data_IF_557907134838
#
_entry.id   IF_557907134838
#
_cell.length_a   1.000
_cell.length_b   1.000
_cell.length_c   1.000
_cell.angle_alpha   90.00
_cell.angle_beta   90.00
_cell.angle_gamma   90.00
#
_symmetry.space_group_name_H-M   'P 1'
#
loop_
_entity.id
_entity.type
_entity.pdbx_description
1 polymer ?
#
# COMPACT_ATOMS: atom_id res chain seq x y z
N UNK A 1 25.67 17.05 -6.25
CA UNK A 1 24.89 16.60 -7.71
C UNK A 1 24.44 17.48 -7.66
N UNK A 2 24.21 18.08 -9.75
CA UNK A 2 23.12 18.89 -9.90
C UNK A 2 22.65 18.35 -11.09
N UNK A 3 21.21 18.19 -11.16
CA UNK A 3 20.97 17.98 -12.38
C UNK A 3 21.53 18.89 -13.80
N UNK A 4 21.96 18.21 -14.87
CA UNK A 4 22.67 19.04 -15.93
C UNK A 4 21.27 19.37 -16.69
N UNK A 5 21.64 19.50 -17.41
CA UNK A 5 20.31 19.50 -18.84
C UNK A 5 19.32 18.58 -18.84
N UNK A 6 18.16 19.06 -18.41
CA UNK A 6 16.93 18.09 -17.67
C UNK A 6 15.35 18.69 -18.65
N UNK A 7 14.63 17.60 -19.49
CA UNK A 7 14.00 18.08 -20.44
C UNK A 7 12.46 18.95 -19.48
N UNK A 8 12.26 20.10 -20.14
CA UNK A 8 11.51 21.00 -19.49
C UNK A 8 9.71 19.86 -19.15
N UNK A 9 9.05 20.03 -17.74
CA UNK A 9 8.06 19.42 -17.70
C UNK A 9 6.57 19.92 -18.56
N UNK A 10 6.04 19.10 -19.32
CA UNK A 10 5.06 18.97 -19.87
C UNK A 10 3.95 20.06 -20.05
N UNK A 11 3.48 20.74 -20.66
CA UNK A 11 2.29 21.75 -20.30
C UNK A 11 0.95 21.24 -20.24
N UNK A 12 1.05 19.77 -20.69
CA UNK A 12 -0.55 18.98 -20.25
C UNK A 12 -0.72 18.16 -19.05
N UNK A 13 -0.39 19.17 -18.25
CA UNK A 13 -0.50 18.28 -16.62
C UNK A 13 -1.44 18.48 -15.84
N UNK A 14 -1.91 17.82 -15.37
CA UNK A 14 -2.91 18.14 -14.40
C UNK A 14 -2.98 17.39 -12.72
N UNK A 15 -3.44 17.77 -11.47
CA UNK A 15 -3.94 17.34 -10.38
C UNK A 15 -3.49 15.82 -10.41
N UNK A 16 -2.94 14.70 -9.97
CA UNK A 16 -2.77 13.55 -9.87
C UNK A 16 -4.06 13.26 -8.52
N UNK A 17 -5.77 12.64 -8.99
CA UNK A 17 -6.36 12.58 -7.97
C UNK A 17 -6.02 11.61 -6.65
N UNK A 18 -5.79 10.60 -7.63
CA UNK A 18 -5.56 9.10 -7.15
C UNK A 18 -4.03 9.02 -5.70
N UNK A 19 -3.67 10.17 -5.66
CA UNK A 19 -2.86 10.10 -4.37
C UNK A 19 -3.56 9.86 -3.10
N UNK A 20 -2.69 8.38 -2.45
CA UNK A 20 -3.50 8.01 -1.27
C UNK A 20 -2.59 8.61 0.17
N UNK A 21 -1.61 8.41 -0.05
CA UNK A 21 -0.37 8.94 0.92
C UNK A 21 0.55 9.72 0.64
N UNK A 22 1.25 10.30 1.35
CA UNK A 22 2.42 11.20 1.36
C UNK A 22 2.38 12.56 1.76
N UNK A 23 2.40 13.92 0.87
CA UNK A 23 2.29 15.01 1.40
C UNK A 23 1.72 15.75 0.63
N UNK A 24 0.44 15.70 0.54
CA UNK A 24 -0.98 16.24 -0.34
C UNK A 24 -1.31 17.55 0.54
N UNK A 25 -1.58 18.48 0.21
CA UNK A 25 -2.12 19.73 0.08
C UNK A 25 -2.33 20.56 1.43
N UNK A 26 -1.77 20.06 2.24
CA UNK A 26 -1.90 21.04 4.13
C UNK A 26 -1.04 22.02 4.36
N UNK A 27 -0.50 22.57 3.64
CA UNK A 27 0.54 23.57 3.66
C UNK A 27 1.63 23.61 2.73
N UNK A 28 1.47 23.54 1.20
CA UNK A 28 2.22 23.80 0.42
C UNK A 28 1.85 23.04 -0.69
N UNK A 29 2.30 24.05 -1.68
CA UNK A 29 2.17 23.73 -3.28
C UNK A 29 3.17 22.89 -4.09
N UNK A 30 4.33 23.13 -3.03
CA UNK A 30 5.44 22.51 -3.47
C UNK A 30 5.74 20.71 -3.37
N UNK A 31 5.12 19.74 -3.61
CA UNK A 31 4.85 18.65 -3.23
C UNK A 31 3.61 17.41 -4.13
N UNK A 32 3.00 18.30 -5.04
CA UNK A 32 1.70 17.78 -6.16
C UNK A 32 2.45 16.75 -6.81
N UNK A 33 1.66 15.42 -6.90
CA UNK A 33 2.13 15.13 -8.12
C UNK A 33 1.07 15.35 -8.92
N UNK A 34 1.61 15.50 -10.47
CA UNK A 34 1.43 15.91 -11.51
C UNK A 34 0.74 14.69 -12.27
N UNK A 35 0.02 14.67 -13.38
CA UNK A 35 -0.13 13.29 -14.49
C UNK A 35 -0.11 14.15 -15.83
N UNK A 36 0.35 13.49 -16.66
CA UNK A 36 -0.16 13.61 -18.30
C UNK A 36 -1.14 13.24 -18.61
N UNK A 37 -1.64 14.28 -19.05
CA UNK A 37 -3.02 13.97 -19.73
C UNK A 37 -3.20 13.02 -21.06
N UNK A 38 -1.84 12.76 -21.64
CA UNK A 38 -1.76 12.09 -23.04
C UNK A 38 -1.29 11.19 -23.13
N UNK A 39 -0.55 10.71 -22.09
CA UNK A 39 0.12 9.70 -21.26
C UNK A 39 0.45 9.02 -20.33
N UNK A 40 0.64 8.15 -19.66
CA UNK A 40 0.21 6.69 -18.59
C UNK A 40 1.36 7.45 -18.07
N UNK A 41 1.89 8.31 -17.69
CA UNK A 41 2.80 9.02 -16.93
C UNK A 41 2.36 10.13 -15.42
N UNK A 42 3.25 9.57 -14.63
CA UNK A 42 2.93 11.17 -13.18
C UNK A 42 4.29 11.47 -12.86
N UNK A 43 4.33 13.13 -12.84
CA UNK A 43 5.27 13.97 -12.60
C UNK A 43 5.33 13.76 -10.84
N UNK A 44 5.84 13.47 -9.76
CA UNK A 44 6.53 13.09 -8.78
C UNK A 44 7.30 14.24 -8.81
N UNK A 45 6.72 15.71 -7.62
CA UNK A 45 7.75 16.68 -7.34
C UNK A 45 8.72 15.44 -6.31
N UNK A 46 10.05 16.40 -6.72
CA UNK A 46 11.23 15.96 -5.62
C UNK A 46 10.96 16.99 -4.27
N UNK A 47 10.74 15.78 -3.18
CA UNK A 47 10.56 15.98 -1.82
C UNK A 47 12.25 16.83 -1.48
N UNK A 48 12.26 18.09 -0.38
CA UNK A 48 13.04 18.49 0.53
C UNK A 48 14.64 17.55 -0.26
N UNK A 49 15.30 18.29 -0.97
CA UNK A 49 16.53 18.04 -2.48
C UNK A 49 16.94 16.63 -1.46
N UNK A 50 17.99 16.88 -0.81
CA UNK A 50 17.89 15.55 -0.48
C UNK A 50 17.15 14.03 -0.35
N UNK A 51 16.42 13.85 -0.24
CA UNK A 51 15.12 12.49 -0.44
C UNK A 51 14.71 12.22 -1.34
N UNK A 52 14.72 13.97 -1.93
CA UNK A 52 13.81 13.45 -3.86
C UNK A 52 15.03 13.05 -4.26
N UNK A 53 16.49 13.58 -4.55
CA UNK A 53 17.76 12.66 -5.18
C UNK A 53 17.67 11.44 -4.70
N UNK A 54 17.70 11.12 -3.05
CA UNK A 54 17.41 9.78 -2.88
C UNK A 54 16.74 8.48 -3.85
N UNK A 55 16.10 9.21 -3.96
CA UNK A 55 14.92 8.15 -4.83
C UNK A 55 14.98 8.70 -6.08
N UNK A 56 15.57 9.43 -6.75
CA UNK A 56 16.07 9.33 -7.76
C UNK A 56 17.17 8.42 -8.50
N UNK A 57 18.06 8.02 -7.36
CA UNK A 57 19.17 7.77 -7.48
C UNK A 57 19.11 6.12 -7.24
N UNK A 58 18.13 5.88 -6.71
CA UNK A 58 17.41 4.84 -6.59
C UNK A 58 16.91 4.13 -7.91
N UNK A 59 16.11 4.90 -8.67
CA UNK A 59 15.48 4.30 -10.14
C UNK A 59 16.29 4.36 -10.97
N UNK A 60 17.39 4.97 -10.84
CA UNK A 60 18.95 5.10 -11.75
C UNK A 60 19.29 3.58 -11.63
N UNK A 61 19.68 3.43 -10.55
CA UNK A 61 20.38 2.03 -9.82
C UNK A 61 19.57 0.98 -10.53
N UNK A 62 18.40 0.97 -10.31
CA UNK A 62 17.64 -0.02 -10.71
C UNK A 62 17.63 -0.15 -12.22
N UNK A 63 17.28 0.90 -13.09
CA UNK A 63 17.44 1.36 -14.18
C UNK A 63 18.72 1.25 -15.42
N UNK A 64 19.67 1.20 -14.64
CA UNK A 64 20.67 1.48 -15.59
C UNK A 64 21.03 0.46 -16.00
N UNK A 65 21.73 0.11 -17.35
CA UNK A 65 21.73 -1.20 -18.08
C UNK A 65 22.96 -1.75 -17.41
N UNK A 66 23.86 -1.23 -16.72
CA UNK A 66 24.86 -2.12 -15.46
C UNK A 66 24.13 -2.72 -14.02
N UNK A 67 22.81 -2.63 -13.93
CA UNK A 67 22.07 -3.06 -12.72
C UNK A 67 22.62 -4.77 -12.53
N UNK A 68 22.94 -4.86 -11.11
CA UNK A 68 22.56 -6.14 -10.95
C UNK A 68 21.68 -6.93 -11.14
N UNK A 69 21.76 -8.27 -11.02
CA UNK A 69 20.47 -8.88 -11.39
C UNK A 69 19.22 -8.96 -10.17
N UNK A 70 19.53 -8.59 -9.12
CA UNK A 70 18.19 -8.54 -8.19
C UNK A 70 17.76 -7.14 -8.45
N UNK A 71 18.32 -6.04 -8.98
CA UNK A 71 17.70 -4.89 -9.40
C UNK A 71 17.14 -4.72 -10.77
N UNK A 72 17.36 -5.52 -11.86
CA UNK A 72 16.90 -5.85 -12.65
C UNK A 72 15.41 -6.80 -12.34
N UNK A 73 15.97 -7.50 -12.03
CA UNK A 73 14.23 -8.25 -11.29
C UNK A 73 13.30 -7.55 -10.85
N UNK A 74 13.78 -6.63 -10.12
CA UNK A 74 12.73 -5.61 -9.49
C UNK A 74 11.75 -4.65 -10.28
N UNK A 75 12.21 -4.63 -11.32
CA UNK A 75 11.76 -3.78 -12.12
C UNK A 75 10.16 -3.95 -12.42
N UNK A 76 9.90 -5.27 -12.74
CA UNK A 76 8.29 -5.73 -12.44
C UNK A 76 7.56 -5.23 -11.59
N UNK A 77 8.56 -4.51 -10.57
CA UNK A 77 7.21 -4.68 -9.21
C UNK A 77 7.47 -3.11 -9.02
N UNK A 78 8.20 -2.30 -9.45
CA UNK A 78 7.91 -0.94 -9.38
C UNK A 78 7.78 -0.13 -10.53
N UNK A 79 7.09 0.99 -10.36
CA UNK A 79 6.80 2.33 -11.79
C UNK A 79 7.96 2.23 -12.97
N UNK A 80 7.85 2.07 -13.57
CA UNK A 80 8.88 2.72 -15.17
C UNK A 80 9.24 3.76 -14.75
N UNK A 81 10.44 4.13 -14.54
CA UNK A 81 11.70 5.51 -14.24
C UNK A 81 11.43 6.31 -16.08
N UNK A 82 11.15 7.35 -16.11
CA UNK A 82 11.14 7.93 -17.13
C UNK A 82 12.19 9.26 -17.01
N UNK A 83 13.05 9.56 -16.34
CA UNK A 83 13.99 10.28 -15.88
C UNK A 83 13.40 11.68 -15.10
N UNK A 84 14.30 12.54 -14.99
CA UNK A 84 14.07 14.05 -14.32
C UNK A 84 13.48 15.02 -15.36
N UNK A 85 12.42 15.69 -14.70
CA UNK A 85 11.82 16.79 -15.44
C UNK A 85 12.14 18.01 -14.93
N UNK A 86 12.03 19.49 -15.04
CA UNK A 86 12.12 20.47 -14.60
C UNK A 86 11.37 21.50 -14.98
N UNK A 87 10.10 21.74 -13.99
CA UNK A 87 8.96 23.25 -14.32
C UNK A 87 10.03 24.33 -14.71
N UNK A 88 9.43 24.73 -16.22
CA UNK A 88 10.03 26.11 -16.35
C UNK A 88 9.79 27.32 -15.76
N UNK A 89 8.55 27.50 -15.13
CA UNK A 89 8.62 28.41 -14.50
C UNK A 89 8.98 28.46 -12.73
N UNK A 90 8.78 27.57 -12.16
CA UNK A 90 9.63 27.63 -10.51
C UNK A 90 10.58 26.63 -10.44
N UNK A 91 11.22 26.25 -11.53
CA UNK A 91 12.56 25.59 -11.45
C UNK A 91 12.66 24.46 -10.60
N UNK A 92 11.13 24.13 -10.00
CA UNK A 92 11.17 23.04 -9.16
C UNK A 92 11.57 21.43 -10.21
N UNK A 93 11.89 20.38 -9.33
CA UNK A 93 12.65 19.45 -9.96
C UNK A 93 11.41 18.18 -9.99
N UNK A 94 11.18 17.17 -11.18
CA UNK A 94 10.10 16.74 -11.14
C UNK A 94 10.55 15.15 -11.09
N UNK A 95 10.04 14.03 -10.89
CA UNK A 95 10.45 12.42 -11.40
C UNK A 95 9.84 12.35 -12.38
N UNK A 96 9.98 11.63 -13.30
CA UNK A 96 8.64 10.95 -14.20
C UNK A 96 8.44 9.38 -13.86
N UNK A 97 7.24 9.15 -13.58
CA UNK A 97 7.19 7.67 -13.67
C UNK A 97 5.74 7.17 -13.88
N UNK A 98 5.52 5.97 -14.37
CA UNK A 98 4.50 5.50 -15.31
C UNK A 98 2.97 5.31 -14.09
N UNK A 99 1.98 6.00 -14.57
CA UNK A 99 0.91 6.23 -13.61
C UNK A 99 0.40 4.48 -13.84
N UNK A 100 0.33 4.35 -12.19
CA UNK A 100 -0.18 2.84 -12.19
C UNK A 100 -1.38 2.64 -12.23
N UNK A 101 -2.25 3.43 -12.51
CA UNK A 101 -3.90 3.30 -12.45
C UNK A 101 -4.04 3.97 -13.79
N UNK A 102 -3.59 4.69 -14.43
CA UNK A 102 -3.84 4.67 -15.96
C UNK A 102 -4.79 3.83 -16.82
N UNK A 103 -4.74 2.58 -16.62
CA UNK A 103 -5.73 1.06 -17.21
C UNK A 103 -6.83 0.89 -16.17
N UNK A 104 -7.07 1.37 -15.06
CA UNK A 104 -8.16 1.52 -14.33
C UNK A 104 -9.31 2.33 -14.71
N UNK A 105 -10.62 2.02 -14.34
CA UNK A 105 -11.44 3.08 -14.49
C UNK A 105 -12.29 3.45 -12.26
N UNK A 106 -12.20 2.49 -12.17
CA UNK A 106 -12.21 2.98 -10.65
C UNK A 106 -12.22 2.20 -9.44
N UNK A 107 -10.23 2.42 -9.72
CA UNK A 107 -9.44 2.17 -8.77
C UNK A 107 -9.37 2.62 -7.28
N UNK A 108 -9.63 1.28 -6.49
CA UNK A 108 -9.55 1.38 -5.09
C UNK A 108 -7.94 1.15 -4.80
N UNK A 109 -7.16 2.05 -3.74
CA UNK A 109 -5.79 1.73 -3.47
C UNK A 109 -5.73 1.92 -2.47
N UNK A 110 -5.01 0.48 -1.74
CA UNK A 110 -4.46 0.61 -0.25
C UNK A 110 -2.58 1.30 -0.17
N UNK A 111 -2.36 1.94 0.58
CA UNK A 111 -0.91 1.89 1.06
C UNK A 111 -0.11 1.59 2.30
N UNK A 112 0.24 0.14 1.67
CA UNK A 112 0.93 -0.56 2.99
C UNK A 112 2.79 0.18 3.41
N UNK A 113 2.97 1.02 4.52
CA UNK A 113 4.19 1.09 4.97
C UNK A 113 4.80 0.06 5.28
N UNK A 114 5.79 -0.56 5.01
CA UNK A 114 6.29 -1.51 5.45
C UNK A 114 7.76 -1.07 6.48
N UNK A 115 7.74 -2.72 7.68
CA UNK A 115 8.69 -2.29 8.56
C UNK A 115 8.01 -2.43 9.16
N UNK A 116 8.80 -2.84 10.58
CA UNK A 116 8.65 -2.88 12.03
C UNK A 116 9.31 -1.76 12.57
N UNK A 117 10.43 -1.31 11.59
CA UNK A 117 10.78 0.29 12.18
C UNK A 117 10.73 1.02 11.39
N UNK A 118 10.77 2.12 10.99
CA UNK A 118 10.89 3.49 9.83
C UNK A 118 11.70 4.57 10.88
N UNK A 119 12.85 4.53 11.26
CA UNK A 119 14.06 4.88 11.10
C UNK A 119 15.44 4.03 11.43
N UNK A 120 16.46 4.70 10.88
CA UNK A 120 17.97 4.26 10.13
C UNK A 120 18.83 3.93 11.91
N UNK A 121 19.48 3.19 11.07
CA UNK A 121 20.73 3.06 12.47
C UNK A 121 21.54 4.77 12.63
N UNK A 122 21.48 4.78 13.54
CA UNK A 122 22.02 6.42 14.04
C UNK A 122 21.16 7.53 14.37
N UNK A 123 19.62 7.10 13.74
CA UNK A 123 18.65 8.07 14.63
C UNK A 123 18.72 8.48 16.13
N UNK A 124 18.77 9.63 16.18
CA UNK A 124 18.36 10.31 17.21
C UNK A 124 17.61 9.03 18.30
N UNK A 125 17.58 9.33 20.04
CA UNK A 125 16.79 8.78 20.58
C UNK A 125 15.16 9.25 20.86
N UNK A 126 15.07 10.76 20.89
CA UNK A 126 14.18 11.60 20.37
C UNK A 126 12.98 10.71 18.80
N UNK A 127 14.11 11.33 17.90
CA UNK A 127 13.69 10.51 16.57
C UNK A 127 13.15 9.14 16.82
N UNK A 128 13.62 8.12 17.22
CA UNK A 128 12.90 7.08 17.94
C UNK A 128 11.61 6.66 18.23
N UNK A 129 11.95 7.41 19.83
CA UNK A 129 10.67 7.44 20.25
C UNK A 129 9.73 8.35 19.50
N UNK A 130 9.47 9.10 19.02
CA UNK A 130 8.57 9.84 17.98
C UNK A 130 8.16 8.73 17.09
N UNK A 131 9.38 8.02 16.02
CA UNK A 131 8.67 7.30 15.31
C UNK A 131 7.54 6.17 15.44
N UNK A 132 8.28 5.42 16.71
CA UNK A 132 7.31 4.19 17.82
C UNK A 132 5.67 4.76 18.27
N UNK A 133 6.13 5.80 18.55
CA UNK A 133 4.75 6.27 19.32
C UNK A 133 3.77 6.81 18.16
N UNK A 134 3.72 6.42 16.78
CA UNK A 134 3.54 7.07 15.47
C UNK A 134 1.94 5.44 15.50
N UNK A 135 2.81 4.51 15.93
CA UNK A 135 1.87 3.32 15.69
C UNK A 135 2.26 1.72 16.43
N UNK A 136 1.54 1.69 18.02
CA UNK A 136 1.99 0.91 18.84
C UNK A 136 1.95 -0.48 18.15
N UNK A 137 1.54 -0.95 17.12
CA UNK A 137 1.08 -2.51 16.57
C UNK A 137 2.18 -2.38 15.32
N UNK A 138 3.30 -1.40 15.45
CA UNK A 138 4.07 -1.64 14.04
C UNK A 138 5.18 -2.95 14.17
N UNK A 139 5.50 -2.97 15.07
CA UNK A 139 6.45 -4.30 15.54
C UNK A 139 6.18 -5.86 14.93
N UNK A 140 4.67 -5.49 15.33
CA UNK A 140 3.60 -6.68 15.36
C UNK A 140 3.72 -7.06 14.02
N UNK A 141 2.80 -6.36 13.48
CA UNK A 141 2.77 -6.12 12.50
C UNK A 141 3.61 -6.56 10.91
N UNK A 142 4.47 -5.39 11.48
CA UNK A 142 5.44 -5.18 10.16
C UNK A 142 5.10 -4.59 8.71
N UNK A 143 4.18 -3.18 9.06
CA UNK A 143 3.62 -2.70 8.34
C UNK A 143 2.86 -1.52 8.78
N UNK A 144 2.09 -0.56 8.51
CA UNK A 144 1.26 0.61 8.31
C UNK A 144 0.35 0.56 7.36
N UNK A 145 -1.25 0.53 7.19
CA UNK A 145 -1.63 1.38 6.52
C UNK A 145 -1.48 2.47 6.62
N UNK A 146 -1.04 3.20 5.65
CA UNK A 146 -0.54 4.33 5.12
C UNK A 146 -1.48 5.64 4.48
N UNK A 147 -2.62 5.05 3.50
CA UNK A 147 -3.72 5.46 3.00
C UNK A 147 -4.68 4.77 2.39
N UNK A 148 -5.44 5.01 2.33
CA UNK A 148 -6.40 4.07 1.51
C UNK A 148 -7.97 4.70 0.80
N UNK A 149 -8.23 4.35 -0.41
CA UNK A 149 -9.10 4.99 -1.39
C UNK A 149 -9.89 3.87 -1.88
N UNK A 150 -11.19 4.04 -1.65
CA UNK A 150 -12.40 3.31 -1.86
C UNK A 150 -12.76 4.20 -2.72
N UNK A 151 -13.44 3.62 -4.01
CA UNK A 151 -14.41 4.23 -5.29
C UNK A 151 -15.93 3.43 -4.20
N UNK A 152 -16.39 5.07 -4.96
CA UNK A 152 -17.92 4.78 -4.86
C UNK A 152 -18.78 4.63 -5.96
N UNK A 153 -19.10 3.59 -6.39
CA UNK A 153 -19.53 3.41 -7.57
C UNK A 153 -21.03 3.70 -7.61
N UNK A 154 -21.62 3.82 -6.86
CA UNK A 154 -23.41 4.45 -6.39
C UNK A 154 -23.39 5.70 -6.34
N UNK A 155 -22.09 6.89 -5.50
CA UNK A 155 -22.49 8.36 -5.83
C UNK A 155 -21.12 8.90 -6.73
N UNK A 156 -20.56 7.87 -7.52
CA UNK A 156 -19.36 8.58 -8.12
C UNK A 156 -18.38 9.30 -7.11
N UNK A 157 -17.64 9.21 -6.21
CA UNK A 157 -16.88 9.69 -5.17
C UNK A 157 -15.70 8.59 -4.75
N UNK A 158 -14.70 9.35 -4.68
CA UNK A 158 -14.19 8.31 -3.75
C UNK A 158 -13.83 8.91 -2.21
N UNK A 159 -13.39 7.81 -1.84
CA UNK A 159 -13.30 7.95 0.08
C UNK A 159 -12.16 8.13 0.07
N UNK A 160 -11.35 8.49 0.70
CA UNK A 160 -10.24 8.85 1.02
C UNK A 160 -9.99 8.35 2.47
N UNK A 161 -9.22 7.70 2.83
CA UNK A 161 -8.91 7.71 4.83
C UNK A 161 -7.41 7.83 4.74
N UNK A 162 -7.12 8.37 5.54
CA UNK A 162 -5.80 9.20 5.74
C UNK A 162 -4.68 8.59 6.80
N UNK A 163 -3.32 8.98 6.80
CA UNK A 163 -2.64 8.01 7.59
C UNK A 163 -3.23 7.84 9.12
N UNK A 164 -3.78 9.04 9.42
CA UNK A 164 -4.03 8.74 10.61
C UNK A 164 -5.06 7.57 11.38
N UNK A 165 -6.07 7.42 9.90
CA UNK A 165 -7.30 6.61 10.09
C UNK A 165 -6.53 5.38 10.49
N UNK A 166 -5.47 4.79 9.33
CA UNK A 166 -4.36 3.46 10.04
C UNK A 166 -3.74 3.33 10.94
N UNK A 167 -3.29 4.31 11.66
CA UNK A 167 -2.35 4.59 12.65
C UNK A 167 -3.33 4.42 14.44
N UNK A 168 -4.65 4.36 14.03
CA UNK A 168 -5.63 3.95 14.98
C UNK A 168 -6.05 2.77 15.06
N UNK A 169 -5.70 2.01 13.70
CA UNK A 169 -6.30 0.13 13.96
C UNK A 169 -5.46 -0.76 14.75
N UNK A 170 -6.07 -1.32 15.92
CA UNK A 170 -5.40 -2.70 16.13
C UNK A 170 -5.32 -3.37 15.12
N UNK A 171 -3.93 -4.74 15.47
CA UNK A 171 -4.40 -5.55 14.70
C UNK A 171 -5.53 -6.25 13.87
N UNK A 172 -6.48 -6.58 14.98
CA UNK A 172 -7.80 -6.75 14.45
C UNK A 172 -8.50 -6.46 13.45
N UNK A 173 -8.33 -4.78 13.26
CA UNK A 173 -9.16 -3.90 13.21
C UNK A 173 -8.60 -3.97 11.41
N UNK A 174 -7.26 -3.78 11.84
CA UNK A 174 -6.75 -3.52 10.51
C UNK A 174 -7.51 -4.78 9.07
N UNK A 175 -7.91 -5.72 9.48
CA UNK A 175 -8.70 -6.91 9.51
C UNK A 175 -9.75 -6.31 8.66
N UNK A 176 -10.66 -5.74 9.51
CA UNK A 176 -12.24 -6.13 9.74
C UNK A 176 -12.40 -4.43 9.63
N UNK A 177 -12.39 -3.27 9.59
CA UNK A 177 -12.29 -2.19 9.00
C UNK A 177 -11.31 -1.60 7.96
N UNK A 178 -10.07 -2.10 7.91
CA UNK A 178 -9.10 -1.81 7.00
C UNK A 178 -9.55 -2.34 5.36
N UNK A 179 -8.77 -3.66 5.39
CA UNK A 179 -9.30 -4.28 4.50
C UNK A 179 -10.38 -5.23 3.93
N UNK A 180 -10.92 -5.51 4.42
CA UNK A 180 -12.14 -6.04 4.26
C UNK A 180 -13.32 -5.07 3.56
N UNK A 181 -13.58 -4.04 4.07
CA UNK A 181 -14.19 -2.43 3.51
C UNK A 181 -13.33 -2.36 2.28
N UNK A 182 -12.11 -2.58 1.91
CA UNK A 182 -11.11 -2.08 0.64
C UNK A 182 -11.40 -2.97 -0.59
N UNK A 183 -11.14 -4.60 -0.54
CA UNK A 183 -11.87 -5.63 -1.09
C UNK A 183 -13.65 -5.36 -1.38
N UNK A 184 -14.04 -4.63 -1.06
CA UNK A 184 -15.28 -4.49 -1.14
C UNK A 184 -16.58 -5.67 -0.45
N UNK A 185 -17.89 -5.51 -0.84
CA UNK A 185 -18.77 -6.43 -0.12
C UNK A 185 -19.16 -7.60 -0.61
N UNK A 186 -18.61 -7.76 -1.74
CA UNK A 186 -19.21 -9.16 -2.74
C UNK A 186 -18.32 -10.27 -2.07
N UNK A 187 -18.67 -10.64 -1.87
CA UNK A 187 -17.56 -12.41 -1.15
C UNK A 187 -16.70 -13.46 -1.80
N UNK A 188 -17.41 -13.64 -3.46
CA UNK A 188 -16.74 -13.85 -4.51
C UNK A 188 -15.74 -13.19 -4.75
N UNK A 189 -15.93 -11.87 -5.54
CA UNK A 189 -14.89 -11.02 -5.57
C UNK A 189 -13.96 -10.84 -4.91
N UNK A 190 -14.07 -10.75 -3.61
CA UNK A 190 -13.36 -10.18 -2.23
C UNK A 190 -12.47 -11.50 -2.34
N UNK A 191 -12.60 -13.00 -2.57
CA UNK A 191 -11.69 -14.16 -2.33
C UNK A 191 -10.49 -13.82 -3.19
N UNK A 192 -11.40 -14.09 -4.92
CA UNK A 192 -10.61 -13.75 -5.82
C UNK A 192 -9.64 -12.58 -5.95
N UNK A 193 -9.68 -11.35 -5.09
CA UNK A 193 -8.52 -10.49 -5.34
C UNK A 193 -7.35 -11.04 -4.17
N UNK A 194 -8.42 -11.27 -3.04
CA UNK A 194 -7.37 -12.06 -1.82
C UNK A 194 -6.34 -12.99 -2.25
N UNK A 195 -6.88 -14.11 -3.36
CA UNK A 195 -6.06 -15.00 -3.88
C UNK A 195 -5.06 -14.33 -5.10
N UNK A 196 -5.38 -13.59 -5.82
CA UNK A 196 -4.61 -12.59 -6.59
C UNK A 196 -3.40 -11.76 -5.99
N UNK A 197 -3.87 -11.25 -4.79
CA UNK A 197 -3.07 -10.06 -4.43
C UNK A 197 -1.74 -11.46 -3.12
N UNK A 198 -2.43 -12.77 -2.93
CA UNK A 198 -1.66 -13.38 -2.47
C UNK A 198 -0.15 -14.31 -3.20
N UNK A 199 -0.93 -14.56 -4.68
CA UNK A 199 0.51 -14.75 -5.61
C UNK A 199 1.30 -13.30 -6.11
N UNK A 200 0.51 -12.19 -6.15
CA UNK A 200 1.74 -10.89 -6.82
C UNK A 200 2.59 -10.90 -5.74
N UNK A 201 1.84 -10.63 -4.13
CA UNK A 201 3.23 -10.02 -3.07
C UNK A 201 3.70 -11.72 -2.74
N UNK A 202 3.25 -12.77 -2.85
CA UNK A 202 4.28 -13.89 -3.01
C UNK A 202 5.18 -13.45 -3.69
N UNK A 203 5.37 -13.32 -5.47
CA UNK A 203 6.32 -13.06 -6.29
C UNK A 203 7.48 -12.22 -5.66
N UNK A 204 7.10 -11.12 -5.15
CA UNK A 204 7.73 -9.83 -4.26
C UNK A 204 8.33 -10.38 -3.28
N UNK A 205 7.85 -11.11 -2.23
CA UNK A 205 8.54 -12.08 -1.44
C UNK A 205 9.31 -12.99 -1.79
N UNK A 206 9.40 -13.52 -2.87
CA UNK A 206 10.51 -14.22 -3.25
C UNK A 206 11.55 -13.49 -3.80
N UNK A 207 11.30 -12.51 -5.09
CA UNK A 207 12.64 -11.89 -5.05
C UNK A 207 13.33 -11.32 -4.39
N UNK A 208 12.51 -10.61 -2.90
CA UNK A 208 12.81 -10.32 -1.66
C UNK A 208 13.81 -11.21 -1.05
N UNK A 209 13.89 -12.50 -0.60
CA UNK A 209 14.29 -12.94 0.22
C UNK A 209 15.30 -14.16 -0.70
N UNK A 210 15.26 -13.82 -2.24
CA UNK A 210 16.17 -14.79 -2.95
C UNK A 210 17.36 -13.70 -3.29
N UNK A 211 17.21 -12.54 -3.58
CA UNK A 211 17.75 -11.53 -4.08
C UNK A 211 17.79 -10.14 -3.78
N UNK A 212 16.55 -9.55 -3.17
CA UNK A 212 16.57 -8.21 -2.81
C UNK A 212 17.28 -7.97 -1.49
N UNK A 213 16.50 -8.66 -0.40
CA UNK A 213 17.52 -8.77 0.96
C UNK A 213 19.30 -8.52 0.90
N UNK A 214 19.97 -9.05 0.08
CA UNK A 214 21.57 -9.47 -0.08
C UNK A 214 22.03 -7.92 -0.12
N UNK A 215 21.01 -7.21 -1.37
CA UNK A 215 21.56 -5.60 -2.03
C UNK A 215 20.97 -5.00 -1.32
N UNK A 216 20.04 -4.80 -0.93
CA UNK A 216 19.19 -3.87 -0.08
C UNK A 216 18.25 -3.96 0.66
N UNK A 217 18.75 -2.57 1.48
CA UNK A 217 17.55 -2.17 2.74
C UNK A 217 16.62 -1.13 2.46
N UNK A 218 15.36 -1.61 2.36
CA UNK A 218 14.05 -0.34 2.48
C UNK A 218 13.73 -0.21 3.97
N UNK A 219 13.56 1.39 4.01
CA UNK A 219 13.11 1.68 5.34
C UNK A 219 11.77 3.27 4.80
N UNK A 220 10.69 2.71 5.34
CA UNK A 220 9.48 3.38 4.97
C UNK A 220 8.89 3.39 3.71
N UNK A 221 9.64 2.67 2.84
CA UNK A 221 9.13 2.16 1.42
C UNK A 221 7.28 1.55 1.47
N UNK A 222 6.59 1.56 0.69
CA UNK A 222 5.25 1.16 0.60
C UNK A 222 5.24 -0.15 -0.39
N UNK A 223 4.07 -0.79 -0.22
CA UNK A 223 2.86 -1.62 -0.81
C UNK A 223 2.13 -1.37 -1.13
N UNK A 224 1.65 -1.03 -2.30
CA UNK A 224 0.85 -0.19 -3.35
C UNK A 224 -0.26 -1.30 -3.79
N UNK A 225 -1.39 -1.73 -3.15
CA UNK A 225 -2.24 -2.55 -3.29
C UNK A 225 -3.51 -1.93 -4.50
N UNK A 226 -3.69 -1.64 -5.55
CA UNK A 226 -4.74 -1.57 -6.46
C UNK A 226 -5.52 -2.75 -7.07
N UNK A 227 -7.03 -2.71 -7.02
CA UNK A 227 -7.64 -3.23 -8.01
C UNK A 227 -8.87 -1.91 -8.12
N UNK A 228 -9.38 -2.94 -9.77
CA UNK A 228 -10.63 -1.99 -9.92
C UNK A 228 -11.92 -2.57 -9.39
N UNK A 229 -12.73 -1.78 -9.41
CA UNK A 229 -14.01 -1.79 -8.23
C UNK A 229 -15.29 -2.79 -9.41
N UNK A 230 -15.91 -3.07 -8.94
CA UNK A 230 -17.11 -4.25 -9.52
C UNK A 230 -18.03 -3.38 -10.45
N UNK A 231 -18.19 -3.52 -11.38
CA UNK A 231 -19.36 -2.99 -12.32
C UNK A 231 -20.56 -2.36 -11.33
N UNK A 232 -21.21 -1.81 -11.05
CA UNK A 232 -22.60 -1.42 -10.88
C UNK A 232 -23.33 -1.74 -11.92
N UNK A 233 -24.40 -2.91 -11.67
CA UNK A 233 -25.28 -3.75 -13.20
C UNK A 233 -26.29 -2.17 -13.41
N UNK A 234 -25.87 -0.98 -12.84
CA UNK A 234 -26.67 0.26 -13.57
C UNK A 234 -26.01 1.02 -14.21
N UNK A 235 -26.32 1.01 -15.60
CA UNK A 235 -25.80 2.09 -16.27
C UNK A 235 -24.30 1.91 -17.09
N UNK A 236 -24.08 1.94 -18.30
CA UNK A 236 -23.47 1.96 -19.39
C UNK A 236 -22.38 3.14 -19.66
N UNK A 237 -23.10 4.11 -18.36
CA UNK A 237 -22.09 5.62 -18.64
C UNK A 237 -20.66 5.80 -18.04
N UNK A 238 -19.68 5.71 -18.91
CA UNK A 238 -18.09 6.08 -18.44
C UNK A 238 -18.09 7.55 -17.30
N UNK A 239 -18.69 7.46 -16.25
CA UNK A 239 -18.53 8.76 -15.21
C UNK A 239 -17.19 8.39 -14.19
N UNK A 240 -16.05 9.63 -14.94
CA UNK A 240 -15.33 9.76 -13.91
C UNK A 240 -15.27 10.53 -12.69
N UNK A 241 -14.73 9.67 -11.63
CA UNK A 241 -14.93 10.79 -10.44
C UNK A 241 -15.44 12.23 -10.36
N UNK A 242 -15.66 12.95 -10.25
CA UNK A 242 -15.92 14.04 -9.90
C UNK A 242 -15.91 14.98 -8.49
N UNK A 243 -15.30 14.13 -7.41
CA UNK A 243 -15.65 14.42 -6.20
C UNK A 243 -14.89 13.58 -5.08
N UNK A 244 -13.88 14.44 -4.41
CA UNK A 244 -13.43 13.75 -3.56
C UNK A 244 -13.62 13.84 -1.81
N UNK A 245 -14.03 13.04 -0.72
CA UNK A 245 -14.43 13.01 0.30
C UNK A 245 -13.72 12.26 1.30
N UNK A 246 -13.19 13.14 2.48
CA UNK A 246 -12.53 12.38 3.55
C UNK A 246 -13.56 11.87 4.03
N UNK A 247 -12.95 10.53 4.34
CA UNK A 247 -13.43 9.73 5.22
C UNK A 247 -13.61 10.02 6.83
N UNK A 248 -14.22 10.10 7.94
CA UNK A 248 -14.86 11.00 9.30
C UNK A 248 -13.41 10.24 10.14
N UNK A 249 -12.80 10.71 10.71
CA UNK A 249 -11.84 10.00 11.51
C UNK A 249 -12.83 9.73 13.08
N UNK A 250 -13.59 9.92 12.81
CA UNK A 250 -14.23 9.78 14.57
C UNK A 250 -14.07 7.70 14.57
N UNK A 251 -13.29 7.82 15.79
CA UNK A 251 -13.54 6.10 16.07
C UNK A 251 -15.09 6.15 16.25
N UNK A 252 -15.66 4.58 15.89
CA UNK A 252 -17.10 3.91 16.18
C UNK A 252 -17.10 4.36 17.87
N UNK A 253 -17.93 5.57 18.12
CA UNK A 253 -18.41 5.62 19.15
C UNK A 253 -19.91 4.95 19.54
N UNK A 254 -19.99 3.65 20.18
CA UNK A 254 -21.23 2.78 20.68
C UNK A 254 -22.12 3.96 21.17
N UNK A 255 -22.83 4.85 20.62
CA UNK A 255 -24.24 5.44 20.76
C UNK A 255 -25.24 4.98 21.14
N UNK A 256 -25.20 5.34 22.68
CA UNK A 256 -26.37 4.57 23.49
C UNK A 256 -27.54 5.65 22.90
N UNK A 257 -28.24 5.08 22.11
CA UNK A 257 -29.55 6.14 21.84
C UNK A 257 -30.54 6.01 22.69
N UNK A 258 -30.26 7.17 23.89
CA UNK A 258 -31.03 7.97 24.81
C UNK A 258 -32.34 8.87 23.86
N UNK A 259 -33.20 7.92 23.71
CA UNK A 259 -34.48 9.02 23.14
C UNK A 259 -34.81 9.95 24.12
N UNK A 260 -34.73 11.05 24.24
CA UNK A 260 -35.41 12.20 24.48
C UNK A 260 -35.47 13.45 23.41
N UNK A 261 -36.93 13.19 23.00
CA UNK A 261 -37.30 14.66 21.95
C UNK A 261 -37.42 16.18 23.15
N UNK A 262 -36.68 17.12 22.25
CA UNK A 262 -37.57 18.56 22.03
C UNK A 262 -36.80 19.67 21.44
N UNK A 263 -37.65 20.19 20.62
CA UNK A 263 -37.93 21.39 19.97
C UNK A 263 -36.42 21.97 19.02
N UNK A 264 -37.13 22.27 17.85
CA UNK A 264 -37.02 23.41 16.90
C UNK A 264 -35.73 24.25 16.98
N UNK A 265 -35.04 24.40 16.08
CA UNK A 265 -34.95 25.87 15.19
C UNK A 265 -34.44 25.69 14.04
N UNK A 266 -35.22 26.26 12.87
CA UNK A 266 -34.63 26.14 11.38
C UNK A 266 -33.49 26.81 10.68
N UNK A 267 -32.73 25.66 9.79
CA UNK A 267 -31.97 26.48 9.55
C UNK A 267 -31.62 25.55 8.23
N UNK A 268 -31.49 25.70 6.50
CA UNK A 268 -31.09 25.20 5.88
C UNK A 268 -30.25 24.29 5.52
N UNK A 269 -30.66 22.93 5.25
CA UNK A 269 -29.88 21.97 5.01
C UNK A 269 -30.26 21.56 3.55
N UNK A 270 -29.19 21.74 3.16
CA UNK A 270 -28.13 20.78 1.89
C UNK A 270 -27.99 18.89 3.23
N UNK A 271 -28.68 18.12 2.49
CA UNK A 271 -28.55 16.97 3.38
C UNK A 271 -27.26 16.63 2.80
N UNK A 272 -25.93 16.69 3.73
CA UNK A 272 -24.65 15.75 3.21
C UNK A 272 -24.36 14.64 4.43
N UNK A 273 -25.44 13.65 3.44
CA UNK A 273 -25.42 12.41 4.06
C UNK A 273 -23.65 11.79 4.00
N UNK A 274 -22.92 11.64 5.14
CA UNK A 274 -21.81 11.06 5.56
C UNK A 274 -22.10 10.22 4.90
N UNK A 275 -21.07 8.98 4.11
CA UNK A 275 -21.18 7.53 3.85
C UNK A 275 -19.88 7.21 4.89
N UNK A 276 -21.22 6.59 5.63
CA UNK A 276 -20.43 5.72 7.29
C UNK A 276 -20.21 4.50 6.48
N UNK A 277 -19.52 3.81 6.72
CA UNK A 277 -19.12 2.46 6.73
C UNK A 277 -20.37 1.71 7.65
N UNK A 278 -21.01 0.98 6.84
CA UNK A 278 -22.29 0.29 7.74
C UNK A 278 -21.56 -0.23 9.15
N UNK A 279 -21.72 -0.49 10.08
CA UNK A 279 -20.98 -1.38 11.20
C UNK A 279 -21.50 -2.45 11.57
N UNK A 280 -22.61 -3.03 11.03
CA UNK A 280 -23.54 -4.13 10.82
C UNK A 280 -22.59 -5.46 10.91
N UNK A 281 -20.99 -5.38 10.89
CA UNK A 281 -20.26 -6.96 10.96
C UNK A 281 -19.58 -6.78 12.27
N UNK A 282 -19.28 -5.76 13.07
CA UNK A 282 -18.40 -5.92 14.40
C UNK A 282 -18.44 -6.71 15.36
N UNK A 283 -19.58 -7.29 15.68
CA UNK A 283 -20.36 -8.16 16.90
C UNK A 283 -19.76 -9.77 16.72
N UNK A 284 -19.22 -10.48 16.29
CA UNK A 284 -18.59 -11.52 15.52
C UNK A 284 -17.26 -12.15 14.80
N UNK A 285 -16.04 -10.91 14.82
CA UNK A 285 -15.11 -11.75 14.27
C UNK A 285 -14.10 -12.59 15.16
N UNK A 286 -13.97 -13.77 14.68
CA UNK A 286 -12.65 -14.45 15.61
C UNK A 286 -11.55 -14.00 15.66
N UNK A 287 -10.52 -14.07 16.74
CA UNK A 287 -9.28 -13.29 17.39
C UNK A 287 -8.55 -13.88 16.43
N UNK A 288 -7.43 -13.13 15.56
CA UNK A 288 -6.52 -13.03 14.64
C UNK A 288 -5.21 -13.79 15.05
N UNK A 289 -4.53 -15.22 15.11
CA UNK A 289 -3.35 -15.42 15.49
C UNK A 289 -2.23 -14.70 14.98
N UNK A 290 -1.62 -13.56 15.58
CA UNK A 290 -0.49 -13.22 15.14
C UNK A 290 0.51 -14.23 16.26
N UNK A 291 1.49 -15.19 15.59
CA UNK A 291 2.31 -16.26 15.88
C UNK A 291 3.19 -15.58 17.12
N UNK A 292 3.20 -15.86 17.95
CA UNK A 292 4.72 -16.08 19.11
C UNK A 292 6.02 -16.97 18.34
N UNK A 293 6.92 -16.29 18.38
CA UNK A 293 8.17 -17.18 17.62
C UNK A 293 8.78 -18.18 18.79
N UNK A 294 8.32 -19.66 18.83
CA UNK A 294 8.94 -20.75 19.90
C UNK A 294 9.67 -21.56 18.76
N UNK A 295 10.74 -22.45 19.49
CA UNK A 295 11.73 -22.56 18.91
C UNK A 295 11.69 -23.62 18.18
N UNK A 296 12.80 -24.25 17.47
CA UNK A 296 13.00 -25.69 16.46
C UNK A 296 12.46 -26.90 17.21
N UNK A 297 11.71 -27.93 16.56
CA UNK A 297 11.72 -29.44 16.83
C UNK A 297 11.16 -30.26 15.82
N UNK A 298 12.13 -31.17 15.81
CA UNK A 298 12.46 -32.16 14.24
C UNK A 298 11.13 -33.20 13.95
N UNK A 299 11.29 -33.39 12.73
CA UNK A 299 10.49 -34.62 12.42
C UNK A 299 10.59 -34.47 10.62
N UNK A 300 10.87 -35.76 10.44
CA UNK A 300 10.98 -36.57 8.91
C UNK A 300 9.48 -36.57 8.55
N UNK A 301 9.77 -36.82 7.19
CA UNK A 301 8.93 -37.56 6.34
C UNK A 301 7.78 -38.24 6.13
N UNK A 302 6.71 -38.08 5.31
CA UNK A 302 5.73 -39.24 4.70
C UNK A 302 4.70 -38.71 3.40
N UNK A 303 5.62 -39.45 2.47
CA UNK A 303 5.02 -39.24 0.81
C UNK A 303 3.40 -40.01 0.61
N UNK A 304 3.27 -39.84 0.16
CA UNK A 304 1.82 -40.64 -0.50
C UNK A 304 1.02 -39.46 -1.34
N UNK A 305 0.91 -40.62 -2.97
CA UNK A 305 0.29 -39.92 -4.24
C UNK A 305 -1.30 -40.23 -4.30
N UNK A 306 -1.77 -39.53 -5.16
CA UNK A 306 -2.78 -39.76 -6.26
C UNK A 306 -4.11 -40.37 -5.55
N UNK A 307 -5.05 -39.62 -5.68
CA UNK A 307 -6.49 -39.83 -6.86
C UNK A 307 -6.88 -38.83 -7.39
N UNK A 308 -6.89 -39.07 -8.82
CA UNK A 308 -8.23 -38.22 -9.67
C UNK A 308 -9.44 -38.62 -9.97
N UNK A 309 -10.45 -37.65 -9.33
CA UNK A 309 -11.33 -37.43 -9.53
C UNK A 309 -12.49 -36.31 -10.63
N UNK A 310 -12.63 -36.75 -11.65
CA UNK A 310 -13.27 -36.19 -13.00
C UNK A 310 -14.62 -35.28 -12.21
N UNK A 311 -14.02 -33.78 -12.57
CA UNK A 311 -15.15 -32.71 -12.18
C UNK A 311 -15.82 -32.46 -13.75
N UNK A 312 -17.18 -32.68 -13.52
CA UNK A 312 -18.64 -31.71 -14.23
C UNK A 312 -17.88 -30.76 -14.67
N UNK A 313 -17.71 -29.82 -16.11
CA UNK A 313 -17.60 -28.67 -16.35
C UNK A 313 -18.60 -27.70 -16.31
N UNK A 314 -19.00 -27.32 -15.35
CA UNK A 314 -20.23 -26.06 -15.03
C UNK A 314 -19.54 -24.57 -15.13
N UNK A 315 -20.00 -23.96 -16.27
CA UNK A 315 -19.51 -22.53 -16.95
C UNK A 315 -19.96 -21.65 -16.19
N UNK A 316 -18.85 -21.52 -15.31
CA UNK A 316 -18.89 -20.52 -14.34
C UNK A 316 -17.93 -19.48 -15.38
N UNK A 317 -18.77 -18.50 -15.90
CA UNK A 317 -18.26 -16.98 -16.43
C UNK A 317 -17.15 -16.25 -15.21
N UNK A 318 -16.02 -17.38 -15.48
CA UNK A 318 -14.77 -16.49 -14.57
C UNK A 318 -14.51 -15.20 -15.32
N UNK A 319 -14.90 -14.30 -13.99
CA UNK A 319 -15.08 -12.80 -14.03
C UNK A 319 -13.46 -12.86 -13.46
N UNK A 320 -12.27 -12.37 -14.48
CA UNK A 320 -10.90 -12.05 -14.31
C UNK A 320 -10.86 -11.03 -12.99
N UNK A 321 -9.94 -10.92 -11.91
CA UNK A 321 -10.00 -9.80 -11.23
C UNK A 321 -8.63 -8.91 -12.37
N UNK A 322 -9.02 -7.49 -12.51
CA UNK A 322 -8.11 -6.47 -12.30
C UNK A 322 -7.45 -5.83 -10.93
N UNK A 323 -6.45 -6.65 -10.51
CA UNK A 323 -5.69 -6.14 -9.35
C UNK A 323 -3.82 -6.34 -10.01
N UNK A 324 -3.53 -5.46 -9.17
CA UNK A 324 -1.99 -5.05 -9.51
C UNK A 324 -1.77 -4.87 -7.57
N UNK A 325 0.25 -5.12 -7.90
CA UNK A 325 1.07 -5.06 -6.78
C UNK A 325 1.85 -3.90 -6.77
N UNK A 326 2.35 -3.21 -6.21
CA UNK A 326 3.85 -2.16 -6.97
C UNK A 326 4.57 -2.26 -5.41
N UNK A 327 5.76 -2.02 -5.51
CA UNK A 327 6.44 -1.48 -4.27
C UNK A 327 6.57 0.47 -5.04
N UNK A 328 7.05 1.04 -3.78
CA UNK A 328 6.81 2.75 -3.84
C UNK A 328 7.44 3.34 -2.87
N UNK A 329 7.83 4.48 -2.69
CA UNK A 329 8.60 5.39 -2.06
C UNK A 329 9.72 4.70 -1.52
N UNK A 330 11.24 5.12 -2.45
CA UNK A 330 12.33 4.50 -2.47
C UNK A 330 13.04 5.92 -1.65
N UNK A 331 12.28 6.86 -1.11
CA UNK A 331 13.78 7.90 -0.42
C UNK A 331 14.24 7.57 0.57
N UNK A 332 14.09 6.41 1.48
CA UNK A 332 14.54 5.68 2.55
C UNK A 332 15.53 4.52 1.93
N UNK A 333 16.28 4.72 1.24
CA UNK A 333 17.02 3.05 0.85
C UNK A 333 18.62 3.04 1.23
N UNK A 334 19.09 1.88 1.34
CA UNK A 334 20.90 1.77 1.33
C UNK A 334 20.77 0.85 0.27
N UNK A 335 21.89 0.50 -0.22
CA UNK A 335 22.97 -0.47 -0.86
C UNK A 335 23.32 -1.12 0.26
N UNK A 336 23.46 -2.86 0.18
CA UNK A 336 24.51 -3.01 1.07
C UNK A 336 25.89 -3.65 0.36
N UNK A 337 26.79 -2.86 0.55
CA UNK A 337 27.87 -2.82 0.35
C UNK A 337 28.96 -4.06 0.88
N UNK A 338 28.83 -5.67 0.63
CA UNK A 338 29.93 -6.60 1.17
C UNK A 338 30.98 -6.34 1.16
N UNK A 339 31.95 -5.95 2.04
CA UNK A 339 33.32 -5.81 2.21
C UNK A 339 33.92 -6.73 3.11
N UNK A 340 34.21 -8.01 2.51
CA UNK A 340 35.21 -8.34 2.92
C UNK A 340 36.15 -8.61 3.85
N UNK A 341 36.69 -7.43 3.96
CA UNK A 341 37.61 -6.91 4.87
C UNK A 341 37.63 -5.88 6.16
N UNK A 342 36.97 -5.50 6.70
CA UNK A 342 36.83 -4.77 8.01
C UNK A 342 36.35 -5.48 8.96
N UNK A 343 36.68 -6.02 10.11
CA UNK A 343 36.53 -6.38 11.33
C UNK A 343 36.96 -5.14 12.33
N UNK A 344 35.79 -4.26 12.37
CA UNK A 344 36.20 -3.30 13.39
C UNK A 344 34.93 -2.96 14.00
N UNK A 345 35.07 -2.99 15.68
CA UNK A 345 33.30 -3.46 16.47
C UNK A 345 32.37 -2.06 16.70
N UNK A 346 32.52 -1.06 15.84
CA UNK A 346 31.53 0.04 15.05
C UNK A 346 30.54 -0.77 14.38
N UNK A 347 30.87 -1.73 13.87
CA UNK A 347 29.65 -2.46 12.53
C UNK A 347 28.80 -3.12 13.00
N UNK A 348 29.24 -3.85 14.20
CA UNK A 348 27.98 -4.94 14.89
C UNK A 348 26.72 -4.76 15.22
N UNK A 349 26.55 -2.83 15.37
CA UNK A 349 25.65 -2.29 15.46
C UNK A 349 24.99 -1.56 14.14
N UNK A 350 25.63 -1.33 13.48
CA UNK A 350 25.03 -1.21 11.63
C UNK A 350 24.70 -2.27 11.32
N UNK A 351 25.09 -3.32 11.60
CA UNK A 351 25.28 -4.75 10.87
C UNK A 351 23.45 -5.32 11.74
N UNK A 352 23.41 -5.23 12.83
CA UNK A 352 22.06 -5.54 13.91
C UNK A 352 21.16 -4.65 12.88
N UNK A 353 21.15 -3.21 13.18
CA UNK A 353 19.95 -2.26 12.36
C UNK A 353 19.34 -2.90 10.68
N UNK A 354 20.40 -2.93 10.11
CA UNK A 354 20.48 -3.69 8.46
C UNK A 354 19.39 -4.94 8.42
N UNK A 355 19.70 -5.92 9.90
CA UNK A 355 18.98 -6.94 9.87
C UNK A 355 17.75 -6.52 10.55
N UNK A 356 17.31 -6.04 11.01
CA UNK A 356 16.19 -5.39 11.27
C UNK A 356 15.04 -4.89 10.34
N UNK A 357 15.98 -3.62 9.69
CA UNK A 357 15.07 -3.35 8.53
C UNK A 357 14.87 -4.44 7.78
N UNK A 358 15.45 -5.34 7.33
CA UNK A 358 15.73 -6.44 6.32
C UNK A 358 14.23 -7.04 6.54
N UNK A 359 14.48 -7.71 7.95
CA UNK A 359 13.76 -8.68 8.76
C UNK A 359 12.53 -8.17 8.68
N UNK A 360 12.52 -6.81 9.23
CA UNK A 360 10.80 -6.17 9.58
C UNK A 360 10.26 -5.81 8.32
N UNK A 361 10.80 -5.47 6.56
CA UNK A 361 10.28 -5.61 5.28
C UNK A 361 9.69 -6.70 5.23
N UNK A 362 10.38 -7.81 5.34
CA UNK A 362 10.18 -9.35 5.00
C UNK A 362 8.94 -9.77 6.08
N UNK A 363 9.01 -9.45 7.17
CA UNK A 363 8.15 -9.57 8.14
C UNK A 363 6.83 -9.31 7.91
N UNK A 364 6.78 -7.78 7.76
CA UNK A 364 5.74 -7.26 7.22
C UNK A 364 5.14 -7.88 5.72
N UNK A 365 5.51 -7.78 4.67
CA UNK A 365 5.32 -8.75 3.78
C UNK A 365 4.53 -10.21 3.77
N UNK A 366 5.26 -11.39 4.60
CA UNK A 366 4.96 -11.91 5.06
C UNK A 366 3.79 -12.01 6.08
N UNK A 367 3.27 -10.94 6.81
CA UNK A 367 2.02 -10.63 7.34
C UNK A 367 1.09 -10.00 6.14
N UNK A 368 1.18 -9.25 5.72
CA UNK A 368 0.63 -9.26 4.37
C UNK A 368 -0.34 -10.07 4.32
N UNK A 369 0.30 -11.59 3.40
CA UNK A 369 0.53 -12.27 2.58
C UNK A 369 -0.78 -13.41 3.49
N UNK A 370 -0.25 -13.80 4.98
CA UNK A 370 -1.04 -13.69 5.87
C UNK A 370 -2.82 -13.49 6.16
N UNK A 371 -2.69 -12.23 5.96
CA UNK A 371 -4.00 -11.27 6.19
C UNK A 371 -4.72 -11.59 4.71
N UNK A 372 -4.31 -11.92 3.73
CA UNK A 372 -4.88 -12.12 2.21
C UNK A 372 -5.19 -13.70 2.35
N UNK A 373 -4.70 -14.50 2.80
CA UNK A 373 -5.29 -16.19 3.31
C UNK A 373 -6.01 -15.99 4.27
N UNK A 374 -5.99 -15.04 4.86
CA UNK A 374 -7.40 -15.02 6.36
C UNK A 374 -8.53 -14.94 5.84
N UNK A 375 -8.65 -13.64 4.75
CA UNK A 375 -9.58 -13.46 4.01
C UNK A 375 -10.45 -14.33 3.12
N UNK A 376 -9.47 -14.98 2.27
CA UNK A 376 -9.81 -16.58 1.54
C UNK A 376 -10.32 -17.47 2.33
N UNK A 377 -9.97 -17.44 3.77
CA UNK A 377 -10.39 -18.90 4.15
C UNK A 377 -11.68 -18.13 4.76
N UNK A 378 -12.29 -17.03 5.69
CA UNK A 378 -13.02 -16.73 6.06
C UNK A 378 -14.32 -16.04 5.26
N UNK A 379 -14.30 -15.82 4.40
CA UNK A 379 -15.23 -15.50 3.13
C UNK A 379 -15.76 -16.53 2.22
N UNK A 380 -14.98 -17.39 2.20
CA UNK A 380 -14.98 -18.49 1.35
C UNK A 380 -16.19 -19.36 2.31
N UNK A 381 -15.79 -19.29 3.17
CA UNK A 381 -17.02 -20.54 4.35
C UNK A 381 -18.25 -19.12 4.00
N UNK A 382 -18.43 -17.88 4.01
CA UNK A 382 -20.05 -17.47 3.99
C UNK A 382 -20.20 -17.80 2.13
N UNK A 383 -19.24 -18.12 0.98
CA UNK A 383 -19.84 -18.41 0.11
C UNK A 383 -20.05 -20.15 0.35
N UNK A 384 -19.73 -20.70 0.71
CA UNK A 384 -20.39 -22.05 0.51
C UNK A 384 -22.06 -22.30 1.74
N UNK A 385 -21.72 -21.19 2.22
CA UNK A 385 -23.13 -21.43 3.20
C UNK A 385 -24.38 -20.38 2.99
N UNK A 386 -23.89 -19.81 1.76
CA UNK A 386 -25.35 -19.00 0.73
C UNK A 386 -25.28 -20.18 -0.37
#
# INVERSE_FOLDING_TARGET
MVFGDVPPLPTCTESYAFQVAGHSRENASSFEILRDKSKPIIYKSLQDRERGMREVMFYQSVFSPDASEALKRLRQFIPTYYGVFQCPGTKAYYMALTDLVADFKQPNICDFKMGTVTYFPGSSQDKISREELKYIWRRKLGFVLSGMQISDTKNHCLIKFPKAFGRTLTPEQVYSIGIKPFLGTDPTYSVKLAQNYIIQLGRILNWYVEYGAKELTFCRSSILLIHESLPSTTTNNEYYPSKSCFASSSAPTTTIINNNNNSNTHHTSCTTRNPTLNNQLVNNSPNFPFIHKASTGNGNNGNSSCHATTTTTTTTTSTTVHAQVYLIDFAHWSEKHYSPLFNNDIEHNKNYWTCELTNGFRHGLENLIKLMHYIVNNESAICINS
#
